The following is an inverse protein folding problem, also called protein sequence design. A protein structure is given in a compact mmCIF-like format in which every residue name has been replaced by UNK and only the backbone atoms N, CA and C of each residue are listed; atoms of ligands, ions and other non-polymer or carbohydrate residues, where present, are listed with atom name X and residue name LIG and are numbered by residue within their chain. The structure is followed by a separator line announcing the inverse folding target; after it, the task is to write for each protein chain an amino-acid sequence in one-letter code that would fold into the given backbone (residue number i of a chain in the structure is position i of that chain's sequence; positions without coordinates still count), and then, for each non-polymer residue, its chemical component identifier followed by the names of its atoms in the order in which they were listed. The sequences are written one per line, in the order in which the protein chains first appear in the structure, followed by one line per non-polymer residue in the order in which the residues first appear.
data_IF_759154936756
#
_entry.id   IF_759154936756
#
_cell.length_a   1.000
_cell.length_b   1.000
_cell.length_c   1.000
_cell.angle_alpha   90.00
_cell.angle_beta   90.00
_cell.angle_gamma   90.00
#
_symmetry.space_group_name_H-M   'P 1'
#
loop_
_entity.id
_entity.type
_entity.pdbx_description
1 polymer ?
#
# COMPACT_ATOMS: atom_id res chain seq x y z
N UNK A 1 37.14 70.37 -34.10
CA UNK A 1 36.61 69.39 -32.80
C UNK A 1 35.10 69.68 -32.02
N UNK A 2 34.19 68.55 -32.22
CA UNK A 2 32.80 68.42 -31.50
C UNK A 2 32.55 67.56 -30.52
N UNK A 3 32.05 67.62 -29.85
CA UNK A 3 31.43 67.01 -28.45
C UNK A 3 30.89 65.60 -29.02
N UNK A 4 30.21 64.87 -28.36
CA UNK A 4 29.36 63.68 -28.34
C UNK A 4 28.05 63.98 -27.50
N UNK A 5 27.20 63.35 -28.33
CA UNK A 5 25.35 63.47 -27.80
C UNK A 5 25.48 62.24 -27.33
N UNK A 6 24.61 62.14 -26.46
CA UNK A 6 24.14 60.88 -25.61
C UNK A 6 22.91 60.58 -25.92
N UNK A 7 22.57 59.38 -26.04
CA UNK A 7 21.28 58.63 -26.79
C UNK A 7 20.44 58.03 -25.59
N UNK A 8 19.25 58.40 -24.90
CA UNK A 8 18.50 58.10 -24.29
C UNK A 8 17.27 57.61 -24.94
N UNK A 9 16.65 56.08 -24.66
CA UNK A 9 15.95 55.03 -25.23
C UNK A 9 14.62 55.08 -24.50
N UNK A 10 13.62 55.56 -25.13
CA UNK A 10 12.20 55.73 -24.76
C UNK A 10 11.10 54.75 -24.80
N UNK A 11 11.18 53.93 -24.07
CA UNK A 11 10.07 52.48 -24.09
C UNK A 11 8.79 53.10 -24.01
N UNK A 12 7.98 52.47 -25.38
CA UNK A 12 6.33 52.85 -25.54
C UNK A 12 5.78 52.17 -25.02
N UNK A 13 4.94 52.30 -23.48
CA UNK A 13 3.82 51.49 -23.04
C UNK A 13 2.51 51.63 -24.19
N UNK A 14 1.82 50.27 -24.59
CA UNK A 14 0.75 50.10 -25.22
C UNK A 14 -0.49 49.56 -23.72
N UNK A 15 -1.92 49.73 -23.67
CA UNK A 15 -2.70 49.64 -22.70
C UNK A 15 -2.86 47.81 -22.80
N UNK A 16 -2.88 47.03 -22.04
CA UNK A 16 -3.56 45.68 -21.52
C UNK A 16 -4.92 46.12 -22.08
N UNK A 17 -6.19 45.48 -21.84
CA UNK A 17 -7.00 45.23 -21.43
C UNK A 17 -7.12 44.29 -20.59
N UNK A 18 -7.62 44.55 -18.93
CA UNK A 18 -8.19 43.82 -18.22
C UNK A 18 -9.57 43.19 -18.46
N UNK A 19 -9.69 41.95 -18.81
CA UNK A 19 -10.54 41.10 -18.70
C UNK A 19 -10.60 40.22 -17.62
N UNK A 20 -11.56 40.39 -16.81
CA UNK A 20 -11.91 39.52 -14.96
C UNK A 20 -12.31 38.24 -15.51
N UNK A 21 -11.01 37.66 -14.95
CA UNK A 21 -11.16 36.81 -14.71
C UNK A 21 -12.24 35.55 -13.86
N UNK A 22 -13.28 35.68 -14.44
CA UNK A 22 -14.16 35.06 -13.26
C UNK A 22 -13.99 33.22 -13.45
N UNK A 23 -14.48 32.78 -11.90
CA UNK A 23 -13.88 31.25 -12.00
C UNK A 23 -14.52 30.46 -13.19
N UNK A 24 -13.79 29.93 -13.68
CA UNK A 24 -13.87 28.75 -14.24
C UNK A 24 -13.28 27.28 -13.29
N UNK A 25 -14.23 26.87 -12.81
CA UNK A 25 -13.69 25.34 -12.01
C UNK A 25 -12.44 24.25 -13.10
N UNK A 26 -11.57 24.25 -11.79
CA UNK A 26 -10.08 23.40 -12.42
C UNK A 26 -10.43 22.48 -12.74
N UNK A 27 -11.29 21.44 -13.45
CA UNK A 27 -11.34 20.18 -13.58
C UNK A 27 -10.55 19.28 -13.96
N UNK A 28 -8.93 20.18 -14.96
CA UNK A 28 -7.69 19.46 -15.03
C UNK A 28 -6.87 18.90 -13.64
N UNK A 29 -7.31 19.62 -12.22
CA UNK A 29 -6.31 19.17 -11.04
C UNK A 29 -6.51 17.54 -10.80
N UNK A 30 -8.00 16.95 -10.92
CA UNK A 30 -8.01 15.49 -10.58
C UNK A 30 -6.58 14.60 -11.53
N UNK A 31 -6.78 14.55 -12.41
CA UNK A 31 -5.86 13.85 -13.85
C UNK A 31 -4.43 14.06 -13.06
N UNK A 32 -3.94 15.18 -12.89
CA UNK A 32 -2.91 15.78 -12.57
C UNK A 32 -2.14 15.12 -11.15
N UNK A 33 -3.48 15.55 -9.92
CA UNK A 33 -2.95 14.89 -9.06
C UNK A 33 -2.65 12.79 -8.75
N UNK A 34 -3.06 12.30 -9.53
CA UNK A 34 -2.80 10.65 -9.31
C UNK A 34 -1.61 10.13 -10.28
N UNK A 35 -1.57 11.00 -11.60
CA UNK A 35 0.03 10.34 -11.93
C UNK A 35 0.89 11.21 -11.46
N UNK A 36 1.54 12.65 -11.09
CA UNK A 36 2.07 13.44 -10.25
C UNK A 36 1.92 12.17 -9.18
N UNK A 37 1.62 11.79 -8.38
CA UNK A 37 1.41 11.15 -6.82
C UNK A 37 1.91 10.03 -6.65
N UNK A 38 1.74 9.13 -7.89
CA UNK A 38 1.75 7.89 -8.06
C UNK A 38 1.10 6.94 -6.64
N UNK A 39 -0.01 6.89 -6.76
CA UNK A 39 -0.81 6.36 -5.54
C UNK A 39 -0.40 4.39 -5.75
N UNK A 40 0.28 4.02 -6.00
CA UNK A 40 0.74 2.50 -5.96
C UNK A 40 1.41 2.89 -4.32
N UNK A 41 0.64 1.84 -3.84
CA UNK A 41 0.69 1.54 -2.36
C UNK A 41 0.03 0.78 -1.67
N UNK A 42 0.00 0.50 -0.53
CA UNK A 42 -1.06 -0.58 0.51
C UNK A 42 -1.68 0.59 1.19
N UNK A 43 -2.86 0.09 1.23
CA UNK A 43 -4.27 1.07 2.05
C UNK A 43 -5.15 0.19 2.90
N UNK A 44 -5.11 0.86 4.08
CA UNK A 44 -6.03 0.16 4.90
C UNK A 44 -7.14 0.89 5.69
N UNK A 45 -8.85 0.25 5.57
CA UNK A 45 -9.50 1.14 6.75
C UNK A 45 -9.84 0.61 8.10
N UNK A 46 -8.96 0.15 8.75
CA UNK A 46 -9.17 -0.39 9.84
C UNK A 46 -9.98 0.69 10.76
N UNK A 47 -11.00 0.34 10.95
CA UNK A 47 -11.62 0.37 12.54
C UNK A 47 -13.40 1.38 12.31
N UNK A 48 -13.53 0.97 10.75
CA UNK A 48 -14.69 1.37 10.01
C UNK A 48 -15.41 0.82 10.04
N UNK A 49 -16.71 1.72 10.81
CA UNK A 49 -17.61 0.38 11.09
C UNK A 49 -18.68 -0.59 9.67
N UNK A 50 -18.75 -1.31 9.74
CA UNK A 50 -19.49 -2.26 8.75
C UNK A 50 -20.71 -1.47 8.53
N UNK A 51 -20.69 -1.00 7.06
CA UNK A 51 -21.42 -0.03 6.81
C UNK A 51 -23.03 -0.96 6.14
N UNK A 52 -23.39 -1.79 6.34
CA UNK A 52 -23.93 -3.06 6.21
C UNK A 52 -24.10 -3.27 4.67
N UNK A 53 -25.12 -3.30 3.98
CA UNK A 53 -25.50 -3.48 2.22
C UNK A 53 -24.69 -3.29 1.38
N UNK A 54 -24.33 -2.25 1.50
CA UNK A 54 -23.27 -1.36 0.18
C UNK A 54 -22.32 -1.64 0.93
N UNK A 55 -21.38 -2.58 1.72
CA UNK A 55 -19.91 -2.91 1.90
C UNK A 55 -18.82 -1.33 1.34
N UNK A 56 -17.73 -1.80 1.87
CA UNK A 56 -16.42 -0.59 1.75
C UNK A 56 -15.07 -1.89 1.38
N UNK A 57 -14.40 -1.14 1.23
CA UNK A 57 -12.91 -1.64 1.12
C UNK A 57 -12.11 -1.39 2.29
N UNK A 58 -11.98 -2.69 2.74
CA UNK A 58 -10.90 -3.08 3.70
C UNK A 58 -9.57 -3.04 4.06
N UNK A 59 -9.18 -3.18 2.67
CA UNK A 59 -7.53 -3.45 2.21
C UNK A 59 -7.83 -3.10 0.49
N UNK A 60 -6.48 -2.09 -0.28
CA UNK A 60 -6.23 -1.96 -1.13
C UNK A 60 -4.77 -1.97 -1.16
N UNK A 61 -4.46 -3.17 -2.41
CA UNK A 61 -2.84 -2.86 -2.20
C UNK A 61 -2.62 -2.74 -4.38
N UNK A 62 -2.27 -1.10 -4.17
CA UNK A 62 -1.94 -1.08 -5.94
C UNK A 62 -0.36 -1.24 -6.02
N UNK A 63 0.08 -2.41 -7.01
CA UNK A 63 1.55 -2.40 -7.22
C UNK A 63 1.84 -1.66 -8.75
N UNK A 64 3.24 -1.84 -8.35
CA UNK A 64 3.73 -0.45 -9.08
C UNK A 64 4.01 -1.22 -10.51
N UNK A 65 3.86 -2.67 -10.43
CA UNK A 65 4.27 -3.64 -11.79
C UNK A 65 2.76 -3.21 -12.44
N UNK A 66 1.56 -2.66 -11.80
CA UNK A 66 -0.04 -2.69 -12.86
C UNK A 66 -0.45 -3.83 -11.94
N UNK A 67 -0.23 -4.72 -11.06
CA UNK A 67 -1.37 -5.37 -10.44
C UNK A 67 -2.07 -5.39 -9.35
N UNK A 68 -3.14 -5.45 -8.60
CA UNK A 68 -3.40 -5.35 -7.60
C UNK A 68 -4.31 -6.15 -6.58
N UNK A 69 -4.10 -6.25 -5.14
CA UNK A 69 -5.24 -6.91 -4.44
C UNK A 69 -6.03 -6.30 -4.10
N UNK A 70 -7.30 -6.26 -3.63
CA UNK A 70 -8.48 -5.50 -2.92
C UNK A 70 -9.07 -6.77 -1.89
N UNK A 71 -9.24 -5.79 -0.79
CA UNK A 71 -10.22 -6.62 -0.29
C UNK A 71 -11.49 -5.97 0.33
N UNK A 72 -12.72 -6.70 0.09
CA UNK A 72 -14.31 -5.98 -0.39
C UNK A 72 -15.24 -6.92 1.13
N UNK A 73 -15.34 -5.63 1.89
CA UNK A 73 -16.21 -6.36 3.26
C UNK A 73 -17.91 -5.61 2.79
N UNK A 74 -18.71 -7.17 2.90
CA UNK A 74 -20.23 -6.46 2.86
C UNK A 74 -20.98 -7.86 1.91
N UNK A 75 -22.51 -7.90 1.91
CA UNK A 75 -23.21 -8.70 1.56
C UNK A 75 -22.86 -9.07 -0.07
N UNK A 76 -21.46 -9.17 -0.48
CA UNK A 76 -21.16 -9.80 -1.77
C UNK A 76 -20.83 -10.88 -2.29
N UNK A 77 -21.82 -11.83 -1.99
CA UNK A 77 -22.41 -12.85 -2.35
C UNK A 77 -21.69 -13.43 -4.46
N UNK A 78 -21.58 -14.38 -4.61
CA UNK A 78 -21.10 -14.91 -5.74
C UNK A 78 -22.84 -14.86 -6.51
N UNK A 79 -23.24 -15.19 -6.12
CA UNK A 79 -24.66 -15.54 -6.55
C UNK A 79 -25.76 -14.46 -6.95
N UNK A 80 -25.62 -13.24 -6.19
CA UNK A 80 -26.21 -11.78 -6.57
C UNK A 80 -25.91 -10.67 -7.47
N UNK A 81 -24.63 -11.39 -8.47
CA UNK A 81 -24.26 -10.50 -9.24
C UNK A 81 -24.80 -11.21 -10.38
N UNK A 82 -26.15 -10.61 -11.13
CA UNK A 82 -26.46 -11.16 -12.45
C UNK A 82 -25.37 -10.83 -13.90
N UNK A 83 -24.67 -11.99 -14.18
CA UNK A 83 -24.05 -11.41 -15.45
C UNK A 83 -22.77 -11.48 -15.31
N UNK A 84 -22.40 -12.09 -14.25
CA UNK A 84 -21.23 -12.80 -13.66
C UNK A 84 -20.75 -14.12 -13.26
N UNK A 85 -19.67 -14.74 -13.74
CA UNK A 85 -19.10 -15.63 -13.05
C UNK A 85 -18.19 -15.04 -11.96
N UNK A 86 -18.28 -15.71 -10.51
CA UNK A 86 -17.33 -15.09 -9.91
C UNK A 86 -16.28 -16.08 -9.77
N UNK A 87 -14.72 -15.46 -9.82
CA UNK A 87 -13.84 -16.53 -9.86
C UNK A 87 -13.95 -17.03 -8.17
N UNK A 88 -13.29 -18.31 -8.09
CA UNK A 88 -13.59 -18.94 -6.50
C UNK A 88 -12.34 -18.04 -5.79
N UNK A 89 -11.90 -16.97 -6.15
CA UNK A 89 -11.15 -15.77 -5.25
C UNK A 89 -11.80 -15.07 -4.44
N UNK A 90 -12.92 -14.76 -5.40
CA UNK A 90 -14.03 -14.01 -4.25
C UNK A 90 -15.28 -13.97 -3.09
N UNK A 91 -14.89 -15.45 -2.55
CA UNK A 91 -15.77 -16.01 -1.68
C UNK A 91 -16.36 -15.71 -0.48
N UNK A 92 -17.52 -15.32 0.21
CA UNK A 92 -18.28 -16.58 1.16
C UNK A 92 -19.58 -16.72 1.38
N UNK A 93 -20.32 -15.57 0.81
CA UNK A 93 -21.77 -16.05 0.08
C UNK A 93 -22.78 -15.72 1.01
N UNK A 94 -22.93 -14.76 2.09
CA UNK A 94 -24.05 -14.08 2.67
C UNK A 94 -23.51 -12.69 3.45
N UNK A 95 -22.31 -12.67 3.91
CA UNK A 95 -21.89 -11.55 4.83
C UNK A 95 -20.33 -11.28 5.08
N UNK A 96 -19.04 -11.31 4.36
CA UNK A 96 -18.07 -11.39 4.25
C UNK A 96 -16.62 -10.85 3.42
N UNK A 97 -15.51 -10.67 3.90
CA UNK A 97 -14.41 -10.43 3.10
C UNK A 97 -14.18 -10.88 1.72
N UNK A 98 -14.60 -9.91 0.66
CA UNK A 98 -14.26 -10.74 -0.67
C UNK A 98 -13.08 -10.71 -1.29
N UNK A 99 -11.59 -11.22 -1.28
CA UNK A 99 -10.71 -11.04 -2.36
C UNK A 99 -10.76 -10.43 -3.61
N UNK A 100 -10.49 -9.62 -4.16
CA UNK A 100 -10.23 -9.50 -5.51
C UNK A 100 -8.95 -9.29 -5.81
N UNK A 101 -8.92 -9.62 -7.48
CA UNK A 101 -7.14 -9.43 -7.45
C UNK A 101 -7.22 -9.56 -9.37
N UNK A 102 -6.04 -8.54 -9.68
CA UNK A 102 -5.91 -8.63 -11.45
C UNK A 102 -5.41 -7.16 -11.54
N UNK A 103 -5.52 -6.63 -12.70
CA UNK A 103 -4.55 -5.67 -13.20
C UNK A 103 -5.25 -4.00 -13.25
N UNK A 104 -4.62 -3.26 -13.05
CA UNK A 104 -4.89 -1.81 -12.37
C UNK A 104 -4.53 -0.88 -13.46
N UNK A 105 -5.27 0.64 -13.78
CA UNK A 105 -4.81 1.62 -14.28
C UNK A 105 -5.52 2.99 -13.39
N UNK A 106 -4.49 3.70 -13.44
CA UNK A 106 -4.70 5.52 -13.89
C UNK A 106 -5.64 5.69 -14.20
N UNK A 107 -6.67 6.63 -14.04
CA UNK A 107 -6.97 7.54 -14.70
C UNK A 107 -7.83 8.83 -14.24
N UNK A 108 -8.28 10.12 -14.84
CA UNK A 108 -8.42 11.14 -14.17
C UNK A 108 -8.60 11.77 -12.89
N UNK A 109 -9.81 10.26 -12.45
CA UNK A 109 -10.65 10.88 -11.22
C UNK A 109 -10.27 9.33 -10.16
N UNK A 110 -9.37 8.65 -10.68
CA UNK A 110 -8.95 7.45 -9.85
C UNK A 110 -8.72 6.30 -10.59
N UNK A 111 -8.55 4.84 -10.46
CA UNK A 111 -8.26 3.44 -10.77
C UNK A 111 -9.84 3.16 -11.70
N UNK A 112 -9.13 2.29 -12.65
CA UNK A 112 -9.32 1.26 -12.95
C UNK A 112 -9.28 0.08 -12.89
N UNK A 113 -10.23 -1.32 -11.57
CA UNK A 113 -9.71 -2.36 -11.79
C UNK A 113 -9.98 -3.58 -12.72
N UNK A 114 -9.29 -4.15 -13.49
CA UNK A 114 -9.65 -5.11 -14.16
C UNK A 114 -9.24 -6.61 -13.70
N UNK A 115 -10.19 -7.41 -12.46
CA UNK A 115 -9.95 -8.74 -12.02
C UNK A 115 -9.68 -9.25 -12.98
N UNK A 116 -8.99 -10.26 -12.79
CA UNK A 116 -8.56 -11.67 -13.20
C UNK A 116 -9.07 -13.21 -12.81
N UNK A 117 -9.99 -13.52 -13.48
CA UNK A 117 -10.51 -14.61 -12.75
C UNK A 117 -10.66 -16.34 -14.13
N UNK A 118 -11.14 -17.24 -13.55
CA UNK A 118 -11.20 -18.86 -14.30
C UNK A 118 -12.26 -18.53 -15.67
N UNK A 119 -11.65 -18.21 -16.41
CA UNK A 119 -11.76 -18.08 -17.68
C UNK A 119 -12.86 -17.25 -18.48
N UNK A 120 -13.65 -16.03 -17.71
CA UNK A 120 -14.80 -15.18 -18.07
C UNK A 120 -13.69 -13.84 -17.84
N UNK A 121 -14.42 -12.74 -18.90
CA UNK A 121 -14.22 -11.47 -18.45
C UNK A 121 -14.97 -10.65 -17.35
N UNK A 122 -14.06 -10.31 -16.31
CA UNK A 122 -14.85 -9.76 -15.76
C UNK A 122 -15.07 -8.26 -16.27
N UNK A 123 -16.19 -7.35 -15.66
CA UNK A 123 -16.23 -6.20 -16.06
C UNK A 123 -15.25 -5.47 -15.46
N UNK A 124 -14.60 -4.39 -15.77
CA UNK A 124 -13.80 -3.75 -15.01
C UNK A 124 -14.46 -2.84 -13.72
N UNK A 125 -13.67 -2.57 -12.48
CA UNK A 125 -14.25 -1.78 -11.11
C UNK A 125 -13.85 -0.69 -11.57
N UNK A 126 -14.77 0.14 -11.76
CA UNK A 126 -14.04 1.66 -11.79
C UNK A 126 -14.17 2.17 -10.28
N UNK A 127 -12.94 2.94 -9.04
CA UNK A 127 -12.61 3.35 -8.23
C UNK A 127 -12.17 4.72 -8.27
N UNK A 128 -13.11 5.41 -7.86
CA UNK A 128 -12.87 7.23 -7.17
C UNK A 128 -11.74 6.91 -6.43
N UNK A 129 -10.81 7.93 -6.43
CA UNK A 129 -9.87 7.70 -5.23
C UNK A 129 -9.25 9.51 -5.50
N UNK A 130 -10.03 10.17 -4.07
CA UNK A 130 -9.30 11.40 -3.30
C UNK A 130 -8.12 10.88 -2.10
N UNK A 131 -7.15 11.40 -2.65
CA UNK A 131 -6.13 12.14 -2.03
C UNK A 131 -6.41 12.88 -0.83
N UNK A 132 -6.23 12.56 0.08
CA UNK A 132 -6.03 13.63 1.20
C UNK A 132 -4.88 13.81 2.04
N UNK A 133 -4.92 14.92 3.05
CA UNK A 133 -3.92 15.15 3.61
C UNK A 133 -3.49 14.19 4.65
N UNK A 134 -2.37 13.81 5.00
CA UNK A 134 -1.83 12.89 5.81
C UNK A 134 -1.94 11.42 4.88
N UNK A 135 -1.72 11.57 3.51
CA UNK A 135 -1.57 10.32 2.93
C UNK A 135 -3.14 9.82 3.08
N UNK A 136 -4.36 9.98 3.39
CA UNK A 136 -5.08 8.80 3.36
C UNK A 136 -5.96 9.25 2.21
N UNK A 137 -6.65 7.87 1.80
CA UNK A 137 -7.04 7.94 0.69
C UNK A 137 -8.44 7.89 1.22
N UNK A 138 -9.71 8.56 0.52
CA UNK A 138 -11.28 8.08 -0.07
C UNK A 138 -11.13 7.33 -1.05
N UNK A 139 -11.96 6.42 -1.06
CA UNK A 139 -11.89 5.50 -2.02
C UNK A 139 -13.71 4.64 -2.01
N UNK A 140 -14.50 5.38 -3.26
CA UNK A 140 -15.77 4.82 -3.87
C UNK A 140 -15.89 4.21 -4.73
N UNK A 141 -16.79 3.39 -5.35
CA UNK A 141 -16.66 2.73 -6.66
C UNK A 141 -17.91 2.06 -6.77
N UNK A 142 -18.10 1.21 -7.75
CA UNK A 142 -19.70 0.55 -8.16
C UNK A 142 -18.77 -0.49 -8.97
N UNK A 143 -19.47 -1.63 -8.01
CA UNK A 143 -19.69 -3.52 -8.72
C UNK A 143 -20.41 -3.16 -9.92
N UNK A 144 -20.50 -3.49 -11.36
CA UNK A 144 -21.55 -3.74 -12.11
C UNK A 144 -22.69 -5.30 -12.08
N UNK A 145 -23.90 -5.10 -12.20
CA UNK A 145 -24.33 -3.72 -12.71
C UNK A 145 -24.98 -2.61 -12.03
N UNK A 146 -24.97 -2.78 -10.58
CA UNK A 146 -25.63 -1.71 -9.93
C UNK A 146 -25.44 -1.56 -8.45
N UNK A 147 -24.02 -1.73 -8.03
CA UNK A 147 -23.68 -2.23 -6.59
C UNK A 147 -22.90 -1.32 -6.54
N UNK A 148 -23.35 -0.32 -5.56
CA UNK A 148 -22.16 0.83 -4.58
C UNK A 148 -21.41 0.33 -4.18
N UNK A 149 -19.90 0.60 -3.70
CA UNK A 149 -19.34 0.25 -2.49
C UNK A 149 -19.12 1.57 -2.12
N UNK A 150 -19.29 1.47 -0.93
CA UNK A 150 -19.18 2.63 0.13
C UNK A 150 -18.26 3.41 0.13
N UNK A 151 -18.62 4.73 0.70
CA UNK A 151 -16.79 5.56 0.73
C UNK A 151 -16.33 5.12 2.17
N UNK A 152 -14.88 4.49 1.42
CA UNK A 152 -14.47 4.24 2.78
C UNK A 152 -13.04 4.76 3.06
N UNK A 153 -13.05 5.96 4.54
CA UNK A 153 -11.58 6.47 4.32
C UNK A 153 -10.21 5.24 4.77
N UNK A 154 -9.23 5.48 3.65
CA UNK A 154 -8.26 4.57 4.22
C UNK A 154 -6.95 5.35 4.73
N UNK A 155 -6.35 4.62 5.68
CA UNK A 155 -5.13 4.95 5.62
C UNK A 155 -4.30 4.42 5.08
N UNK A 156 -3.23 5.29 4.42
CA UNK A 156 -2.11 4.66 3.52
C UNK A 156 -0.85 3.71 4.53
N UNK A 157 -0.65 2.44 4.56
CA UNK A 157 0.98 1.99 5.40
C UNK A 157 1.91 2.31 4.66
N UNK A 158 1.97 2.54 2.90
CA UNK A 158 2.91 2.26 2.51
C UNK A 158 2.74 3.11 0.45
N UNK A 159 3.64 3.99 0.30
CA UNK A 159 3.72 4.19 -1.04
C UNK A 159 4.62 3.94 -1.64
N UNK A 160 4.53 3.40 -2.54
CA UNK A 160 5.99 2.83 -4.05
C UNK A 160 6.78 3.74 -4.29
N UNK A 161 5.04 5.06 -4.58
CA UNK A 161 5.99 6.07 -5.62
C UNK A 161 6.99 7.23 -5.30
N UNK A 162 7.28 6.86 -3.92
CA UNK A 162 8.20 7.65 -2.88
C UNK A 162 9.45 7.05 -2.91
N UNK A 163 10.00 7.49 -2.75
CA UNK A 163 11.73 6.99 -2.31
C UNK A 163 11.65 6.36 -0.71
N UNK A 164 11.98 5.16 -0.13
CA UNK A 164 12.57 4.79 0.28
C UNK A 164 13.82 5.09 1.07
N UNK A 165 14.47 5.23 2.57
CA UNK A 165 15.94 5.19 2.31
C UNK A 165 16.70 3.76 2.67
N UNK A 166 15.86 2.99 3.07
CA UNK A 166 15.76 2.15 3.27
C UNK A 166 15.88 0.83 2.14
N UNK A 167 16.52 0.45 0.95
CA UNK A 167 16.18 -0.49 0.13
C UNK A 167 16.02 -1.82 0.58
N UNK A 168 15.64 -2.60 -0.38
CA UNK A 168 15.32 -4.38 -0.68
C UNK A 168 17.16 -5.03 -0.04
N UNK A 169 17.67 -4.16 -0.87
CA UNK A 169 19.59 -4.46 -0.62
C UNK A 169 20.01 -4.38 0.89
N UNK A 170 19.85 -3.24 1.52
CA UNK A 170 20.06 -2.93 2.59
C UNK A 170 19.58 -3.85 3.91
N UNK A 171 18.44 -4.51 3.04
CA UNK A 171 18.04 -5.54 4.05
C UNK A 171 18.67 -6.69 4.25
N UNK A 172 19.59 -7.91 2.78
CA UNK A 172 19.86 -8.39 2.64
C UNK A 172 20.36 -9.01 3.94
N UNK A 173 20.77 -10.28 3.48
CA UNK A 173 20.92 -11.22 4.79
C UNK A 173 20.40 -11.69 5.61
N UNK A 174 20.98 -12.59 7.21
CA UNK A 174 20.16 -12.93 8.46
C UNK A 174 20.65 -12.11 8.99
N UNK A 175 18.91 -11.65 9.81
CA UNK A 175 18.55 -10.84 10.89
C UNK A 175 18.53 -12.04 12.36
N UNK A 176 18.68 -11.86 13.63
CA UNK A 176 18.41 -12.10 14.54
C UNK A 176 17.50 -11.22 15.49
N UNK A 177 16.24 -11.90 15.82
CA UNK A 177 15.48 -11.69 16.83
C UNK A 177 15.96 -11.03 18.12
N UNK A 178 15.84 -9.97 18.55
CA UNK A 178 16.77 -9.50 20.26
C UNK A 178 15.44 -8.57 20.97
N UNK A 179 14.30 -8.53 20.38
CA UNK A 179 13.37 -8.01 20.94
C UNK A 179 13.39 -9.00 22.49
N UNK A 180 12.62 -8.24 23.84
CA UNK A 180 12.67 -9.27 24.92
C UNK A 180 11.32 -9.77 24.67
N UNK A 181 11.61 -11.56 25.23
CA UNK A 181 10.20 -12.07 25.05
C UNK A 181 9.43 -10.86 26.20
N UNK A 182 8.10 -11.18 26.32
CA UNK A 182 7.13 -10.94 27.17
C UNK A 182 7.32 -11.50 28.95
N UNK A 183 6.22 -10.77 28.95
CA UNK A 183 6.28 -11.64 31.07
C UNK A 183 5.69 -13.07 30.41
N UNK A 184 5.06 -13.69 29.39
CA UNK A 184 4.72 -15.04 29.12
C UNK A 184 6.07 -16.05 28.72
N UNK A 185 6.65 -15.31 28.32
CA UNK A 185 8.26 -15.93 27.21
C UNK A 185 8.06 -15.82 25.63
N UNK A 186 6.75 -15.05 25.37
CA UNK A 186 6.20 -15.11 24.09
C UNK A 186 6.93 -13.66 23.34
N UNK A 187 7.53 -13.79 21.85
CA UNK A 187 8.25 -13.21 21.09
C UNK A 187 7.13 -13.10 19.59
N UNK A 188 7.58 -11.76 19.47
CA UNK A 188 6.84 -11.26 17.86
C UNK A 188 7.44 -12.36 16.89
N UNK A 189 6.49 -12.68 15.96
CA UNK A 189 6.78 -12.57 14.31
C UNK A 189 6.68 -11.55 13.67
N UNK A 190 7.63 -11.65 12.34
CA UNK A 190 7.78 -10.45 11.79
C UNK A 190 6.34 -10.98 10.58
N UNK A 191 5.81 -12.32 9.99
CA UNK A 191 5.34 -12.98 9.35
C UNK A 191 4.66 -14.03 9.55
N UNK A 192 2.95 -13.27 8.78
CA UNK A 192 1.92 -14.72 8.93
C UNK A 192 0.44 -14.40 9.97
N UNK A 193 0.43 -12.60 9.83
CA UNK A 193 -0.25 -11.74 11.21
C UNK A 193 0.42 -12.13 12.33
N UNK A 194 0.43 -11.53 13.37
CA UNK A 194 1.53 -10.98 14.52
C UNK A 194 0.46 -12.12 15.52
N UNK A 195 2.00 -13.13 15.49
CA UNK A 195 1.33 -14.49 16.59
C UNK A 195 2.71 -14.49 17.72
N UNK A 196 2.28 -13.80 18.69
CA UNK A 196 3.05 -14.38 19.89
C UNK A 196 3.67 -16.20 19.66
N UNK A 197 5.12 -16.29 20.01
CA UNK A 197 5.51 -17.54 20.27
C UNK A 197 6.68 -17.90 21.49
N UNK A 198 6.22 -18.91 21.87
CA UNK A 198 7.03 -18.98 23.36
C UNK A 198 8.23 -19.48 23.37
N UNK A 199 9.17 -19.26 24.03
CA UNK A 199 10.61 -19.47 23.68
C UNK A 199 11.47 -20.24 23.21
N UNK A 200 10.97 -19.41 21.53
CA UNK A 200 12.06 -19.84 20.77
C UNK A 200 13.14 -18.56 20.29
N UNK A 201 14.55 -18.96 19.97
CA UNK A 201 15.34 -17.91 19.04
C UNK A 201 14.25 -17.99 17.46
N UNK A 202 14.51 -16.39 17.48
CA UNK A 202 13.95 -16.14 15.49
C UNK A 202 15.03 -15.45 15.11
N UNK A 203 14.90 -16.35 13.44
CA UNK A 203 15.85 -15.42 13.03
C UNK A 203 15.34 -14.97 11.77
N UNK A 204 14.90 -13.91 10.77
CA UNK A 204 14.80 -13.36 9.46
C UNK A 204 15.76 -13.72 8.46
N UNK A 205 15.07 -14.38 7.60
CA UNK A 205 16.47 -14.05 6.15
C UNK A 205 15.96 -13.59 4.92
N UNK A 206 16.17 -12.04 4.86
CA UNK A 206 15.61 -11.50 3.75
C UNK A 206 16.78 -11.93 2.06
N UNK A 207 16.08 -12.04 1.64
CA UNK A 207 16.93 -12.39 0.23
C UNK A 207 16.37 -11.84 -0.64
N UNK A 208 17.28 -10.78 -0.91
CA UNK A 208 16.84 -9.22 -1.93
C UNK A 208 17.27 -9.39 -3.52
N UNK A 209 17.38 -10.58 -3.90
CA UNK A 209 17.67 -10.88 -5.60
C UNK A 209 16.68 -11.70 -5.85
N UNK A 210 16.36 -12.12 -4.71
CA UNK A 210 14.96 -13.39 -4.90
C UNK A 210 13.49 -12.70 -4.69
N UNK A 211 13.61 -11.51 -4.13
CA UNK A 211 12.40 -10.78 -3.34
C UNK A 211 11.43 -11.74 -2.09
N UNK A 212 12.53 -12.78 -1.96
CA UNK A 212 12.14 -13.41 -0.20
C UNK A 212 12.16 -13.17 1.08
N UNK A 213 11.22 -13.19 2.40
CA UNK A 213 11.68 -12.87 3.01
C UNK A 213 11.33 -14.77 4.14
N UNK A 214 12.05 -15.32 5.19
CA UNK A 214 11.83 -16.51 5.63
C UNK A 214 11.92 -16.17 6.61
N UNK A 215 11.31 -16.68 7.59
CA UNK A 215 11.57 -16.55 9.44
C UNK A 215 12.00 -18.14 9.59
N UNK A 216 13.14 -18.16 10.58
CA UNK A 216 13.55 -19.66 11.05
C UNK A 216 13.41 -19.84 12.13
N UNK A 217 13.09 -20.96 12.93
CA UNK A 217 12.71 -20.88 14.26
C UNK A 217 13.62 -21.75 14.78
N UNK A 218 14.59 -21.57 15.74
CA UNK A 218 15.26 -22.19 16.62
C UNK A 218 14.93 -22.65 18.14
N UNK A 219 14.68 -23.84 18.18
CA UNK A 219 14.09 -24.80 19.64
C UNK A 219 15.10 -25.14 19.84
N UNK A 220 15.66 -24.59 21.04
CA UNK A 220 16.58 -25.62 22.34
C UNK A 220 17.65 -25.83 21.41
N UNK A 221 18.10 -24.76 20.68
CA UNK A 221 19.77 -25.27 19.99
C UNK A 221 19.65 -26.26 18.82
N UNK A 222 18.20 -26.83 18.69
CA UNK A 222 18.02 -27.84 16.93
C UNK A 222 17.93 -27.23 16.55
N UNK A 223 18.26 -27.66 15.17
CA UNK A 223 18.50 -27.19 14.20
C UNK A 223 16.64 -26.87 13.35
N UNK A 224 16.92 -25.53 12.78
CA UNK A 224 15.19 -25.31 12.63
C UNK A 224 14.02 -25.57 12.00
N UNK A 225 13.01 -25.59 12.81
CA UNK A 225 11.56 -26.20 12.01
C UNK A 225 11.47 -25.53 11.08
N UNK A 226 10.91 -26.55 10.26
CA UNK A 226 10.77 -26.31 8.24
C UNK A 226 10.45 -24.50 8.24
N UNK A 227 11.25 -24.20 7.79
CA UNK A 227 10.99 -22.37 7.34
C UNK A 227 9.51 -22.68 7.00
N UNK A 228 8.73 -21.30 7.06
CA UNK A 228 7.61 -20.85 6.83
C UNK A 228 7.85 -20.88 5.13
N UNK A 229 7.72 -21.00 4.23
CA UNK A 229 8.49 -21.46 2.73
C UNK A 229 7.66 -20.04 2.17
N UNK A 230 8.55 -20.03 0.95
CA UNK A 230 9.29 -18.53 0.98
C UNK A 230 7.81 -17.71 0.74
N UNK A 231 7.79 -16.39 1.55
CA UNK A 231 7.21 -15.56 1.52
C UNK A 231 7.55 -14.01 0.37
N UNK A 232 7.34 -13.60 -0.28
CA UNK A 232 7.72 -12.21 -0.66
C UNK A 232 7.85 -11.05 0.19
N UNK A 233 8.78 -10.31 -0.19
CA UNK A 233 9.37 -8.89 0.30
C UNK A 233 8.99 -7.68 -0.76
N UNK A 234 8.88 -6.58 -0.47
CA UNK A 234 9.53 -5.31 -0.66
C UNK A 234 9.26 -4.10 0.37
N UNK A 235 10.36 -3.13 0.10
CA UNK A 235 10.12 -2.08 0.73
C UNK A 235 9.76 -0.90 -0.07
N UNK A 236 8.86 0.12 0.36
CA UNK A 236 7.76 1.09 0.14
C UNK A 236 8.40 2.03 0.94
N UNK A 237 8.11 3.27 0.73
CA UNK A 237 8.29 4.70 1.53
C UNK A 237 7.12 4.81 2.58
N UNK A 238 7.38 5.21 3.65
CA UNK A 238 6.32 5.35 4.94
C UNK A 238 5.48 6.64 4.08
N UNK A 239 4.41 6.41 4.34
CA UNK A 239 3.01 7.28 3.07
C UNK A 239 3.59 9.23 3.92
N UNK A 240 4.52 9.62 4.85
CA UNK A 240 5.12 10.68 4.54
C UNK A 240 5.91 11.52 3.90
N UNK A 241 6.56 10.03 3.03
CA UNK A 241 7.53 10.33 2.42
C UNK A 241 9.25 10.44 2.63
N UNK A 242 9.25 10.71 4.61
CA UNK A 242 10.03 10.91 4.98
C UNK A 242 10.34 9.62 6.74
N UNK A 243 11.45 9.23 6.15
CA UNK A 243 11.83 8.03 7.28
C UNK A 243 12.74 6.41 6.18
N UNK A 244 12.94 5.59 7.07
CA UNK A 244 13.48 4.37 6.72
C UNK A 244 12.59 3.60 5.70
N UNK A 245 11.49 3.37 5.57
CA UNK A 245 10.79 2.59 4.96
C UNK A 245 9.46 1.84 5.46
N UNK A 246 9.16 1.29 4.98
CA UNK A 246 7.96 -0.09 5.20
C UNK A 246 8.30 -1.07 4.54
N UNK A 247 8.77 -2.43 4.91
CA UNK A 247 8.56 -3.73 4.70
C UNK A 247 7.22 -3.90 4.33
N UNK A 248 6.83 -4.81 3.06
CA UNK A 248 5.49 -5.14 3.02
C UNK A 248 5.88 -6.92 2.40
N UNK A 249 5.57 -7.87 3.28
CA UNK A 249 5.68 -9.07 3.48
C UNK A 249 4.09 -9.38 3.04
N UNK A 250 4.41 -10.19 1.88
CA UNK A 250 3.23 -11.25 1.33
C UNK A 250 3.29 -12.43 1.15
N UNK A 251 2.62 -13.03 1.60
CA UNK A 251 2.23 -14.56 2.06
C UNK A 251 1.88 -15.47 0.75
N UNK A 252 2.18 -16.83 0.66
CA UNK A 252 1.11 -17.41 -0.80
C UNK A 252 -0.21 -17.24 -0.58
N UNK A 253 -0.95 -16.07 -0.90
CA UNK A 253 -2.53 -16.65 -0.76
C UNK A 253 -3.10 -15.60 0.23
N UNK A 254 -2.10 -15.10 1.04
CA UNK A 254 -2.55 -14.17 1.74
C UNK A 254 -2.35 -12.56 1.78
N UNK A 255 -3.15 -11.77 1.83
CA UNK A 255 -3.05 -10.07 2.35
C UNK A 255 -1.50 -10.43 2.70
N UNK A 256 -1.29 -9.04 2.49
CA UNK A 256 0.41 -8.46 2.48
C UNK A 256 0.21 -8.06 3.98
N UNK A 257 1.21 -8.24 5.27
CA UNK A 257 1.34 -7.97 6.42
C UNK A 257 2.61 -6.84 6.29
N UNK A 258 2.46 -5.59 6.93
CA UNK A 258 3.31 -4.52 7.00
C UNK A 258 4.79 -4.41 8.34
N UNK A 259 5.34 -3.89 8.11
CA UNK A 259 6.45 -3.17 8.98
C UNK A 259 7.05 -2.02 8.81
N UNK A 260 6.76 -1.12 9.91
CA UNK A 260 7.49 0.36 9.76
C UNK A 260 9.05 -0.10 10.15
N UNK A 261 10.05 0.59 8.97
CA UNK A 261 11.53 0.73 9.82
C UNK A 261 11.29 1.88 10.88
N UNK A 262 11.66 2.07 12.13
CA UNK A 262 11.63 3.16 12.67
C UNK A 262 12.88 3.08 12.71
N UNK A 263 13.94 2.66 12.96
CA UNK A 263 15.27 2.62 13.07
C UNK A 263 16.13 1.65 12.13
N UNK A 264 17.31 2.29 11.52
CA UNK A 264 18.60 1.55 10.71
C UNK A 264 19.52 1.69 11.02
N UNK A 265 20.75 0.84 11.66
CA UNK A 265 22.11 1.60 11.03
C UNK A 265 22.42 0.57 12.02
N UNK A 266 23.93 0.28 11.64
CA UNK A 266 25.14 -0.39 12.92
C UNK A 266 24.80 -1.65 12.90
N UNK A 267 24.09 -2.23 11.55
CA UNK A 267 23.69 -3.42 12.17
C UNK A 267 22.70 -4.40 12.49
N UNK A 268 21.95 -3.23 13.11
CA UNK A 268 20.44 -3.16 13.75
C UNK A 268 19.39 -2.39 13.15
N UNK A 269 18.05 -2.98 13.49
CA UNK A 269 16.84 -2.95 12.91
C UNK A 269 15.79 -2.54 13.58
N UNK A 270 14.92 -1.83 13.92
CA UNK A 270 13.70 -1.49 14.53
C UNK A 270 12.85 -1.47 13.71
N UNK A 271 11.73 -2.81 14.07
CA UNK A 271 10.10 -2.49 13.12
C UNK A 271 9.20 -2.24 14.37
N UNK A 272 7.96 -1.38 14.18
CA UNK A 272 6.58 -1.28 14.31
C UNK A 272 5.90 -1.68 13.49
N UNK A 273 5.09 -2.83 14.09
CA UNK A 273 4.03 -3.50 13.34
C UNK A 273 2.50 -3.18 14.06
N UNK A 274 1.56 -2.33 13.55
CA UNK A 274 0.28 -2.11 13.98
C UNK A 274 0.60 -1.25 15.34
N UNK A 275 1.40 -0.53 15.74
CA UNK A 275 1.57 0.00 17.09
C UNK A 275 1.81 -0.65 18.02
N UNK A 276 1.85 -2.16 17.87
CA UNK A 276 2.82 -2.74 19.07
C UNK A 276 3.77 -2.80 19.57
N UNK A 277 4.34 -3.51 20.76
CA UNK A 277 6.10 -3.65 21.05
C UNK A 277 6.72 -3.32 19.75
N UNK A 278 7.90 -2.97 19.64
CA UNK A 278 8.87 -2.74 18.66
C UNK A 278 9.56 -4.11 18.63
N UNK A 279 9.84 -4.86 17.38
CA UNK A 279 10.11 -5.89 16.89
C UNK A 279 12.34 -4.83 16.92
N UNK A 280 12.97 -5.94 17.32
CA UNK A 280 14.55 -5.72 17.30
C UNK A 280 15.04 -6.51 16.64
N UNK A 281 15.62 -6.27 16.03
CA UNK A 281 16.38 -7.50 14.92
C UNK A 281 18.28 -6.84 14.43
N UNK A 282 19.20 -7.73 14.97
CA UNK A 282 20.45 -7.53 14.53
C UNK A 282 21.01 -8.11 13.61
N UNK A 283 21.95 -7.76 12.98
CA UNK A 283 22.57 -8.70 11.62
C UNK A 283 23.67 -9.52 11.91
N UNK A 284 23.07 -10.56 11.56
CA UNK A 284 24.46 -12.12 11.73
C UNK A 284 25.86 -11.97 10.99
#
# INVERSE_FOLDING_TARGET
MKPAFLLVCIALALPACAVDSADLPDDDAAESDLTKNDISGFFTSYGQPDTGTQGHIDNLHLRKDGTFEMALMGEYGCDVYAGYSCPSTWNDGRTGRTEVKGTWKAGASGVTLQPTGEGRPSAPIPLTIKVRAGSKLTVTGTIVPNRKIGAATMDGEVRYGKAAKVTPQDLDGTWKFVSPVDRDGDQQRLNGTLIYVRGYEHVVRFDAAAGTVREERVENGRWPRAPKYPDSFTVGAVPSGTGPGVIVMQSRGGWPDTARIVSFGGGKMSLDVGGDAPILLERQ
#
